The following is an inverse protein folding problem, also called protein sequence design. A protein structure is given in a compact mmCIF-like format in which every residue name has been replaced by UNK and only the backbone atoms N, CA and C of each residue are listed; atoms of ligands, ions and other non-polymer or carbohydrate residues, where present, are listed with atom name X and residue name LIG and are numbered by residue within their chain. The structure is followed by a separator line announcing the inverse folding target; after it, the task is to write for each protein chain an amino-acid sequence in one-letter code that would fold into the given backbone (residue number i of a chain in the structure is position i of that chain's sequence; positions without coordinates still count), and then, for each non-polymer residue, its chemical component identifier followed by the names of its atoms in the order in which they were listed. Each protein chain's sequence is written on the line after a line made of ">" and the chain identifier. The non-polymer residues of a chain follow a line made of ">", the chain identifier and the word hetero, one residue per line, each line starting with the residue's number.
data_IF_169709385503
#
_entry.id   IF_169709385503
#
_cell.length_a   1.000
_cell.length_b   1.000
_cell.length_c   1.000
_cell.angle_alpha   90.00
_cell.angle_beta   90.00
_cell.angle_gamma   90.00
#
_symmetry.space_group_name_H-M   'P 1'
#
loop_
_entity.id
_entity.type
_entity.pdbx_description
1 polymer ?
#
# COMPACT_ATOMS: atom_id res chain seq x y z
N UNK A 1 -24.81 7.42 1.21
CA UNK A 1 -24.65 9.12 0.94
C UNK A 1 -23.51 9.78 0.72
N UNK A 2 -22.45 9.24 1.26
CA UNK A 2 -21.36 9.48 1.09
C UNK A 2 -20.12 9.10 -0.07
N UNK A 3 -20.73 7.71 -0.19
CA UNK A 3 -19.88 7.02 -1.20
C UNK A 3 -20.70 7.26 -2.40
N UNK A 4 -21.90 7.83 -2.90
CA UNK A 4 -22.49 8.08 -3.57
C UNK A 4 -22.16 9.08 -4.47
N UNK A 5 -21.61 10.21 -4.01
CA UNK A 5 -20.43 11.31 -4.69
C UNK A 5 -19.45 10.96 -5.42
N UNK A 6 -20.09 11.20 -6.44
CA UNK A 6 -18.79 10.87 -7.51
C UNK A 6 -17.06 11.21 -6.80
N UNK A 7 -16.12 10.71 -6.79
CA UNK A 7 -14.57 10.87 -6.46
C UNK A 7 -14.29 12.35 -6.81
N UNK A 8 -14.05 12.27 -8.23
CA UNK A 8 -14.16 13.91 -8.38
C UNK A 8 -14.32 14.96 -8.45
N UNK A 9 -15.50 15.02 -8.07
CA UNK A 9 -16.46 16.05 -6.90
C UNK A 9 -15.72 16.05 -5.65
N UNK A 10 -15.48 15.06 -5.04
CA UNK A 10 -14.79 15.00 -3.78
C UNK A 10 -13.51 15.74 -3.79
N UNK A 11 -12.73 15.52 -4.90
CA UNK A 11 -11.58 15.80 -4.72
C UNK A 11 -11.21 17.31 -5.08
N UNK A 12 -12.18 18.00 -6.05
CA UNK A 12 -13.03 18.98 -6.28
C UNK A 12 -12.47 19.98 -4.85
N UNK A 13 -13.32 20.02 -3.94
CA UNK A 13 -13.02 20.62 -2.87
C UNK A 13 -12.47 20.14 -1.71
N UNK A 14 -10.95 20.77 -1.43
CA UNK A 14 -9.80 20.42 -0.33
C UNK A 14 -10.76 20.74 0.91
N UNK A 15 -11.38 21.24 1.62
CA UNK A 15 -11.95 20.88 2.88
C UNK A 15 -12.86 19.34 2.72
N UNK A 16 -13.33 18.70 2.05
CA UNK A 16 -14.51 17.91 2.04
C UNK A 16 -13.37 17.05 1.69
N UNK A 17 -12.28 16.68 0.77
CA UNK A 17 -11.22 16.00 0.56
C UNK A 17 -10.66 15.37 1.88
N UNK A 18 -10.47 16.54 2.72
CA UNK A 18 -9.66 16.33 3.77
C UNK A 18 -10.91 15.60 5.23
N UNK A 19 -12.10 15.63 5.03
CA UNK A 19 -12.86 14.96 5.91
C UNK A 19 -12.77 13.53 5.41
N UNK A 20 -12.77 13.53 3.89
CA UNK A 20 -13.62 12.20 3.24
C UNK A 20 -12.43 11.09 3.88
N UNK A 21 -11.30 11.36 3.57
CA UNK A 21 -9.83 10.62 4.02
C UNK A 21 -9.80 10.30 5.04
N UNK A 22 -10.24 11.35 6.46
CA UNK A 22 -9.88 11.32 7.69
C UNK A 22 -11.02 10.13 8.21
N UNK A 23 -11.99 10.17 7.41
CA UNK A 23 -13.08 9.37 7.79
C UNK A 23 -12.94 7.84 7.14
N UNK A 24 -12.31 8.04 5.80
CA UNK A 24 -11.90 6.72 5.22
C UNK A 24 -10.92 5.95 6.20
N UNK A 25 -10.09 6.74 6.95
CA UNK A 25 -9.02 6.30 7.51
C UNK A 25 -9.27 5.71 8.31
N UNK A 26 -10.01 6.28 9.39
CA UNK A 26 -10.77 6.20 10.57
C UNK A 26 -11.62 4.76 10.36
N UNK A 27 -12.75 4.76 9.42
CA UNK A 27 -13.11 3.04 9.13
C UNK A 27 -12.24 2.04 9.38
N UNK A 28 -11.16 2.52 8.20
CA UNK A 28 -9.86 1.20 8.33
C UNK A 28 -9.42 0.69 9.47
N UNK A 29 -9.25 2.00 10.69
CA UNK A 29 -8.27 1.78 11.48
C UNK A 29 -9.51 1.33 12.84
N UNK A 30 -10.63 1.39 12.81
CA UNK A 30 -11.68 1.10 13.86
C UNK A 30 -12.35 0.38 13.69
N UNK A 31 -12.91 0.37 12.24
CA UNK A 31 -14.04 -0.48 11.66
C UNK A 31 -13.95 -1.37 10.62
N UNK A 32 -12.57 -1.87 10.29
CA UNK A 32 -11.89 -3.01 9.52
C UNK A 32 -13.05 -3.92 8.68
N UNK A 33 -14.15 -4.32 9.85
CA UNK A 33 -14.77 -5.68 9.64
C UNK A 33 -15.94 -5.51 8.78
N UNK A 34 -16.41 -4.23 9.44
CA UNK A 34 -17.59 -3.54 8.71
C UNK A 34 -17.09 -3.25 6.91
N UNK A 35 -15.92 -2.32 6.52
CA UNK A 35 -15.64 -2.53 5.68
C UNK A 35 -15.12 -3.59 4.57
N UNK A 36 -14.60 -4.37 5.40
CA UNK A 36 -14.68 -6.29 4.71
C UNK A 36 -16.08 -6.33 4.13
N UNK A 37 -17.06 -5.93 4.70
CA UNK A 37 -18.24 -6.56 4.56
C UNK A 37 -19.27 -6.16 3.66
N UNK A 38 -18.65 -4.94 2.97
CA UNK A 38 -19.25 -4.12 1.73
C UNK A 38 -19.29 -4.98 0.58
N UNK A 39 -20.36 -4.86 -0.35
CA UNK A 39 -20.12 -5.53 -2.28
C UNK A 39 -18.63 -4.95 -2.47
N UNK A 40 -18.75 -5.63 -3.31
CA UNK A 40 -17.50 -6.01 -3.70
C UNK A 40 -17.69 -3.91 -4.86
N UNK A 41 -18.27 -3.60 -5.06
CA UNK A 41 -18.26 -2.29 -6.13
C UNK A 41 -17.80 -1.25 -5.01
N UNK A 42 -18.55 -1.53 -3.80
CA UNK A 42 -18.79 -0.23 -2.87
C UNK A 42 -16.96 -0.53 -2.07
N UNK A 43 -17.04 -1.93 -1.97
CA UNK A 43 -15.39 -2.40 -1.16
C UNK A 43 -13.93 -1.54 -2.31
N UNK A 44 -14.29 -1.63 -3.54
CA UNK A 44 -13.20 -1.49 -4.52
C UNK A 44 -13.28 0.04 -4.79
N UNK A 45 -14.55 0.60 -4.95
CA UNK A 45 -14.67 1.89 -4.72
C UNK A 45 -13.75 2.71 -3.78
N UNK A 46 -13.99 2.38 -2.73
CA UNK A 46 -13.62 2.75 -1.11
C UNK A 46 -11.71 2.82 -1.87
N UNK A 47 -10.93 1.37 -2.01
CA UNK A 47 -9.95 1.04 -1.68
C UNK A 47 -9.09 2.21 -3.18
N UNK A 48 -10.14 1.88 -4.24
CA UNK A 48 -9.62 2.44 -5.62
C UNK A 48 -9.37 4.48 -5.09
N UNK A 49 -10.13 4.65 -4.66
CA UNK A 49 -10.15 6.11 -3.78
C UNK A 49 -8.83 5.89 -2.82
N UNK A 50 -8.13 5.41 -2.22
CA UNK A 50 -7.20 5.55 -1.20
C UNK A 50 -6.36 5.69 -1.74
N UNK A 51 -6.38 4.58 -2.94
CA UNK A 51 -4.78 4.77 -4.21
C UNK A 51 -4.56 6.30 -5.07
N UNK A 52 -5.75 6.81 -5.43
CA UNK A 52 -6.15 8.00 -5.70
C UNK A 52 -5.70 9.22 -4.66
N UNK A 53 -6.04 9.12 -3.37
CA UNK A 53 -5.37 9.80 -2.75
C UNK A 53 -4.34 10.10 -2.27
N UNK A 54 -3.32 8.68 -2.10
CA UNK A 54 -1.94 8.58 -2.16
C UNK A 54 -0.86 9.10 -3.12
N UNK A 55 -1.82 9.51 -4.07
CA UNK A 55 -1.23 10.24 -5.76
C UNK A 55 -1.37 11.39 -5.28
N UNK A 56 -1.77 12.27 -4.80
CA UNK A 56 -2.73 13.24 -4.23
C UNK A 56 -1.23 13.95 -3.87
N UNK A 57 -1.55 15.62 -3.85
CA UNK A 57 -0.42 16.76 -3.42
C UNK A 57 0.00 16.87 -2.05
N UNK A 58 -1.37 16.62 -1.58
CA UNK A 58 -1.48 17.01 0.33
C UNK A 58 -0.45 15.47 1.49
N UNK A 59 0.47 15.83 1.48
CA UNK A 59 1.02 14.80 2.28
C UNK A 59 0.13 14.34 3.64
N UNK A 60 -0.65 15.09 3.89
CA UNK A 60 -1.56 14.82 5.40
C UNK A 60 -2.61 13.64 4.61
N UNK A 61 -2.96 13.93 3.35
CA UNK A 61 -4.50 12.97 2.60
C UNK A 61 -3.82 11.59 2.16
N UNK A 62 -1.98 11.90 2.06
CA UNK A 62 -1.31 10.79 1.36
C UNK A 62 -1.31 9.43 2.82
N UNK A 63 -0.49 10.33 3.66
CA UNK A 63 -0.05 9.69 4.82
C UNK A 63 -1.57 9.22 5.61
N UNK A 64 -2.81 9.22 5.57
CA UNK A 64 -4.23 9.12 5.77
C UNK A 64 -4.55 7.71 5.20
N UNK A 65 -4.22 8.05 3.86
CA UNK A 65 -4.47 6.97 2.75
C UNK A 65 -3.54 6.02 3.07
N UNK A 66 -2.33 6.42 2.96
CA UNK A 66 -0.98 4.69 3.32
C UNK A 66 -1.49 4.31 4.81
N UNK A 67 -1.87 4.96 5.71
CA UNK A 67 -2.47 4.12 7.20
C UNK A 67 -3.64 3.35 6.67
N UNK A 68 -4.58 3.85 5.98
CA UNK A 68 -6.17 3.13 5.56
C UNK A 68 -5.42 1.51 4.88
N UNK A 69 -4.64 1.60 3.89
CA UNK A 69 -3.90 0.79 3.21
C UNK A 69 -3.08 -0.44 4.05
N UNK A 70 -2.46 0.24 4.81
CA UNK A 70 -1.53 -0.62 5.78
C UNK A 70 -2.15 -1.32 6.53
N UNK A 71 -3.72 -0.72 7.54
CA UNK A 71 -4.64 -1.40 8.03
C UNK A 71 -5.05 -2.70 7.41
N UNK A 72 -5.87 -2.04 5.81
CA UNK A 72 -6.33 -3.52 5.17
C UNK A 72 -5.01 -4.54 4.59
N UNK A 73 -3.65 -3.96 4.34
CA UNK A 73 -3.07 -4.60 4.31
C UNK A 73 -2.49 -5.92 5.38
N UNK A 74 -2.66 -5.43 6.51
CA UNK A 74 -2.07 -5.74 8.03
C UNK A 74 -3.30 -7.12 7.94
N UNK A 75 -4.90 -6.74 8.15
CA UNK A 75 -5.23 -7.56 8.30
C UNK A 75 -5.30 -9.06 7.64
N UNK A 76 -5.35 -8.62 6.04
CA UNK A 76 -5.28 -9.46 5.12
C UNK A 76 -3.77 -10.48 5.46
N UNK A 77 -2.67 -9.80 5.89
CA UNK A 77 -1.34 -10.87 5.82
C UNK A 77 -1.61 -11.35 7.50
N UNK A 78 -2.23 -11.05 8.49
CA UNK A 78 -2.48 -11.67 9.91
C UNK A 78 -3.66 -12.90 9.46
N UNK A 79 -4.49 -13.00 8.84
CA UNK A 79 -5.87 -13.63 9.19
C UNK A 79 -5.85 -14.47 7.48
N UNK A 80 -5.30 -13.79 6.65
CA UNK A 80 -5.50 -14.68 5.28
C UNK A 80 -4.28 -15.54 4.98
N UNK A 81 -3.43 -14.43 5.19
CA UNK A 81 -1.17 -15.12 4.66
C UNK A 81 -0.94 -15.94 5.71
N UNK A 82 -1.16 -15.65 6.92
CA UNK A 82 -0.02 -16.60 7.61
C UNK A 82 -1.42 -17.00 8.32
N UNK A 83 -2.46 -16.92 8.46
CA UNK A 83 -3.98 -18.23 8.69
C UNK A 83 -3.57 -19.07 8.37
N UNK A 84 -4.06 -20.06 8.66
CA UNK A 84 -4.23 -21.40 7.80
C UNK A 84 -5.32 -21.81 7.07
N UNK A 85 -6.40 -20.97 7.52
CA UNK A 85 -7.86 -20.54 6.94
C UNK A 85 -8.44 -19.22 6.95
N UNK A 86 -9.15 -18.47 6.18
CA UNK A 86 -10.30 -17.15 6.51
C UNK A 86 -11.08 -18.02 7.79
N UNK A 87 -11.05 -18.08 8.82
CA UNK A 87 -11.92 -18.15 9.71
C UNK A 87 -13.08 -17.46 10.17
N UNK A 88 -13.12 -15.91 9.95
CA UNK A 88 -14.08 -14.95 10.17
C UNK A 88 -14.60 -14.70 8.61
N UNK A 89 -15.86 -14.23 9.17
CA UNK A 89 -17.06 -13.83 7.63
C UNK A 89 -16.26 -12.46 7.38
N UNK A 90 -15.84 -11.90 7.78
CA UNK A 90 -14.67 -10.44 6.90
C UNK A 90 -13.34 -10.86 6.27
N UNK A 91 -12.84 -12.05 6.97
CA UNK A 91 -11.37 -12.47 5.97
C UNK A 91 -11.89 -13.14 5.14
N UNK A 92 -12.97 -14.16 4.93
CA UNK A 92 -13.63 -14.61 3.84
C UNK A 92 -14.04 -13.63 2.97
N UNK A 93 -14.85 -12.92 3.04
CA UNK A 93 -15.26 -12.04 2.15
C UNK A 93 -13.91 -10.83 1.59
N UNK A 94 -12.89 -10.65 2.35
CA UNK A 94 -11.67 -10.12 2.11
C UNK A 94 -11.20 -10.96 0.90
N UNK A 95 -10.48 -12.32 1.45
CA UNK A 95 -10.33 -12.89 0.31
C UNK A 95 -11.12 -13.32 -1.11
N UNK A 96 -12.24 -12.71 -0.97
CA UNK A 96 -13.05 -13.16 -2.13
C UNK A 96 -13.13 -11.73 -2.93
N UNK A 97 -12.85 -10.79 -2.40
CA UNK A 97 -12.96 -9.27 -2.84
C UNK A 97 -11.45 -9.01 -3.40
N UNK A 98 -10.09 -9.91 -3.34
CA UNK A 98 -8.93 -10.00 -3.99
C UNK A 98 -9.06 -11.08 -4.48
N UNK A 99 -9.66 -11.73 -4.67
CA UNK A 99 -9.30 -13.06 -5.72
C UNK A 99 -10.56 -12.54 -7.06
N UNK A 100 -11.24 -11.60 -6.68
CA UNK A 100 -12.34 -10.77 -7.86
C UNK A 100 -11.03 -9.91 -8.72
N UNK A 101 -10.43 -9.34 -7.78
CA UNK A 101 -9.64 -8.11 -8.33
C UNK A 101 -7.78 -8.52 -8.03
N UNK A 102 -7.62 -9.42 -8.36
CA UNK A 102 -6.03 -9.79 -8.10
C UNK A 102 -4.66 -8.83 -8.30
N UNK A 103 -5.35 -7.60 -9.17
CA UNK A 103 -4.71 -6.67 -9.54
C UNK A 103 -4.43 -5.25 -8.59
N UNK A 104 -5.30 -5.40 -7.22
CA UNK A 104 -5.42 -4.74 -6.08
C UNK A 104 -4.48 -4.47 -5.68
N UNK A 105 -3.59 -5.32 -4.87
CA UNK A 105 -2.55 -5.31 -4.19
C UNK A 105 -1.29 -5.14 -4.81
N UNK A 106 -1.01 -5.77 -6.30
CA UNK A 106 -0.31 -5.30 -7.24
C UNK A 106 -0.27 -3.94 -7.48
N UNK A 107 -1.55 -3.14 -7.77
CA UNK A 107 -1.00 -1.42 -8.56
C UNK A 107 -1.41 -0.52 -7.49
N UNK A 108 -1.97 -0.86 -6.24
CA UNK A 108 -0.90 0.05 -5.32
C UNK A 108 0.01 -0.43 -4.14
N UNK A 109 1.02 -1.46 -4.44
CA UNK A 109 2.48 -1.55 -4.41
C UNK A 109 3.37 -0.61 -5.13
N UNK A 110 2.67 -0.89 -6.55
CA UNK A 110 3.37 -0.47 -7.71
C UNK A 110 3.27 1.27 -7.10
N UNK A 111 2.16 2.26 -7.28
CA UNK A 111 1.86 3.38 -7.31
C UNK A 111 2.94 3.74 -5.69
N UNK A 112 2.63 3.10 -4.53
CA UNK A 112 3.69 3.49 -3.77
C UNK A 112 4.89 3.53 -3.93
N UNK A 113 5.33 2.73 -4.91
CA UNK A 113 7.04 2.35 -5.28
C UNK A 113 7.11 3.85 -6.01
N UNK A 114 6.18 4.02 -7.10
CA UNK A 114 6.18 4.80 -7.79
C UNK A 114 6.34 6.87 -6.86
N UNK A 115 5.76 6.78 -6.25
CA UNK A 115 5.55 7.71 -5.20
C UNK A 115 6.95 7.80 -4.29
N UNK A 116 7.50 6.54 -3.70
CA UNK A 116 8.71 6.87 -2.85
C UNK A 116 10.15 7.26 -3.56
N UNK A 117 9.80 6.42 -5.24
CA UNK A 117 11.20 6.45 -6.33
C UNK A 117 11.25 8.28 -6.42
N UNK A 118 10.19 8.60 -6.66
CA UNK A 118 10.37 9.35 -8.08
C UNK A 118 9.65 11.00 -7.84
N UNK A 119 8.84 11.23 -6.19
CA UNK A 119 8.93 12.13 -5.40
C UNK A 119 9.43 12.39 -4.22
N UNK A 120 9.55 13.83 -4.06
CA UNK A 120 9.96 14.68 -2.72
C UNK A 120 9.10 14.24 -1.65
N UNK A 121 8.81 12.97 -1.43
CA UNK A 121 7.77 13.14 -0.23
C UNK A 121 8.29 12.73 1.09
N UNK A 122 7.83 14.01 1.92
CA UNK A 122 8.23 14.09 3.19
C UNK A 122 7.72 12.81 4.55
N UNK A 123 6.67 12.11 3.89
CA UNK A 123 5.63 11.24 4.76
C UNK A 123 6.21 10.05 4.32
N UNK A 124 8.12 9.75 4.37
CA UNK A 124 8.20 8.25 4.15
C UNK A 124 7.73 7.06 5.20
N UNK A 125 7.80 7.51 6.21
CA UNK A 125 7.18 6.89 7.29
C UNK A 125 6.13 6.12 7.40
N UNK A 126 4.73 6.78 6.97
CA UNK A 126 3.64 6.97 6.42
C UNK A 126 3.82 5.37 5.21
N UNK A 127 4.33 5.75 4.23
CA UNK A 127 4.46 4.94 3.07
C UNK A 127 5.09 3.71 3.11
N UNK A 128 6.42 3.41 4.20
CA UNK A 128 7.19 2.28 4.23
C UNK A 128 6.06 0.90 4.59
N UNK A 129 4.63 2.00 5.70
CA UNK A 129 4.53 0.25 5.99
C UNK A 129 3.46 -0.10 5.46
N UNK A 130 2.70 0.01 4.47
CA UNK A 130 1.64 -0.25 3.51
C UNK A 130 2.60 -0.78 2.44
N UNK A 131 3.70 -0.93 2.55
CA UNK A 131 4.73 -1.19 1.09
C UNK A 131 4.97 -2.57 1.79
N UNK A 132 6.01 -2.49 2.88
CA UNK A 132 6.19 -3.94 3.96
C UNK A 132 4.91 -4.74 3.72
N UNK A 133 3.68 -4.40 4.54
CA UNK A 133 2.49 -5.00 5.03
C UNK A 133 2.79 -5.98 3.22
N UNK A 134 2.35 -5.06 2.24
CA UNK A 134 1.82 -6.04 0.80
C UNK A 134 3.19 -6.77 0.32
N UNK A 135 4.17 -6.74 0.11
CA UNK A 135 5.44 -7.15 0.21
C UNK A 135 5.18 -8.81 0.36
N UNK A 136 4.95 -8.31 1.89
CA UNK A 136 4.90 -9.79 2.97
C UNK A 136 3.73 -10.29 2.60
N UNK A 137 2.39 -9.90 2.24
CA UNK A 137 1.73 -10.52 1.56
C UNK A 137 1.79 -12.03 0.60
N UNK A 138 2.60 -11.09 -0.33
CA UNK A 138 2.86 -12.18 -1.77
C UNK A 138 4.60 -11.54 -2.13
N UNK A 139 5.68 -11.85 -1.50
CA UNK A 139 6.66 -11.65 -2.46
C UNK A 139 6.36 -11.79 -3.74
N UNK A 140 5.99 -12.67 -4.62
CA UNK A 140 6.04 -12.72 -5.84
C UNK A 140 5.85 -11.54 -6.43
N UNK A 141 4.79 -10.69 -5.82
CA UNK A 141 4.40 -9.05 -6.69
C UNK A 141 5.74 -8.07 -6.30
N UNK A 142 6.21 -8.52 -5.63
CA UNK A 142 7.62 -7.82 -5.42
C UNK A 142 8.72 -8.13 -6.16
N UNK A 143 8.50 -9.38 -6.62
CA UNK A 143 9.43 -9.88 -7.45
C UNK A 143 9.02 -9.25 -9.12
N UNK A 144 7.94 -9.23 -9.80
CA UNK A 144 7.12 -8.87 -10.13
C UNK A 144 7.57 -7.94 -10.79
N UNK A 145 7.35 -6.47 -10.01
CA UNK A 145 7.45 -5.12 -9.90
C UNK A 145 9.27 -4.83 -9.55
N UNK A 146 9.83 -5.43 -9.04
CA UNK A 146 11.14 -5.14 -9.30
C UNK A 146 11.83 -5.65 -10.73
N UNK A 147 11.34 -6.64 -11.30
CA UNK A 147 11.50 -7.00 -12.60
C UNK A 147 11.22 -5.88 -13.74
N UNK A 148 9.70 -5.27 -13.64
CA UNK A 148 9.13 -4.45 -14.32
C UNK A 148 10.27 -3.29 -14.44
N UNK A 149 10.46 -2.79 -12.87
CA UNK A 149 11.23 -1.45 -12.91
C UNK A 149 12.90 -1.61 -13.48
N UNK A 150 13.56 -2.92 -13.84
CA UNK A 150 14.98 -3.32 -13.86
C UNK A 150 14.60 -2.80 -14.97
N UNK A 151 13.64 -3.55 -16.23
CA UNK A 151 13.54 -4.02 -17.40
C UNK A 151 13.21 -2.53 -18.14
N UNK A 152 12.93 -1.45 -17.36
CA UNK A 152 12.59 0.08 -17.77
C UNK A 152 13.80 1.36 -17.57
N UNK A 153 14.77 0.38 -17.06
CA UNK A 153 16.37 1.14 -16.56
C UNK A 153 17.37 0.46 -17.77
N UNK A 154 18.65 1.40 -17.71
CA UNK A 154 19.67 0.95 -19.20
C UNK A 154 20.43 -0.23 -18.51
N UNK A 155 20.66 -1.38 -19.24
CA UNK A 155 21.48 -2.54 -19.10
C UNK A 155 22.78 -2.62 -17.62
N UNK A 156 23.52 -1.44 -18.25
CA UNK A 156 24.24 -1.04 -17.00
C UNK A 156 24.46 -0.87 -15.90
N UNK A 157 22.53 -0.37 -15.86
CA UNK A 157 22.46 0.00 -14.26
C UNK A 157 21.76 -1.56 -13.37
N UNK A 158 21.24 -2.46 -14.21
CA UNK A 158 20.35 -3.48 -13.87
C UNK A 158 21.40 -4.18 -12.83
N UNK A 159 22.73 -4.26 -12.48
CA UNK A 159 22.97 -5.16 -11.40
C UNK A 159 23.08 -4.54 -9.86
N UNK A 160 23.46 -2.94 -10.41
CA UNK A 160 23.40 -2.01 -8.88
C UNK A 160 21.80 -1.82 -8.47
N UNK A 161 21.04 -1.39 -9.61
CA UNK A 161 19.27 -1.16 -8.98
C UNK A 161 18.96 -2.69 -8.17
N UNK A 162 19.57 -4.14 -9.15
CA UNK A 162 18.80 -5.12 -8.37
C UNK A 162 19.17 -5.34 -6.80
N UNK A 163 21.03 -5.04 -6.88
CA UNK A 163 21.48 -5.30 -5.41
C UNK A 163 20.67 -4.10 -4.27
N UNK A 164 20.35 -2.62 -5.20
CA UNK A 164 19.67 -1.76 -4.47
C UNK A 164 18.32 -2.70 -3.96
N UNK A 165 17.73 -3.32 -4.69
CA UNK A 165 16.35 -4.11 -4.41
C UNK A 165 16.78 -4.75 -3.02
N UNK A 166 17.41 -5.89 -3.19
CA UNK A 166 17.92 -6.69 -2.32
C UNK A 166 18.20 -6.29 -1.13
N UNK A 167 19.01 -5.01 -1.15
CA UNK A 167 18.81 -4.25 0.23
C UNK A 167 17.92 -3.83 0.89
N UNK A 168 16.75 -3.73 0.41
CA UNK A 168 15.41 -3.52 0.45
C UNK A 168 14.93 -4.55 1.77
N UNK A 169 15.14 -5.77 1.36
CA UNK A 169 14.73 -6.73 2.23
C UNK A 169 15.78 -7.33 3.28
N UNK A 170 16.36 -6.74 3.40
CA UNK A 170 17.89 -7.00 4.86
C UNK A 170 17.66 -7.44 6.06
N UNK A 171 17.68 -8.21 6.42
CA UNK A 171 17.46 -8.03 7.95
C UNK A 171 15.43 -7.83 8.79
N UNK A 172 14.74 -8.09 7.44
CA UNK A 172 13.37 -8.50 7.46
C UNK A 172 13.40 -9.82 7.86
N UNK A 173 12.19 -10.18 8.55
CA UNK A 173 11.56 -11.32 8.99
C UNK A 173 10.03 -10.97 8.54
N UNK A 174 9.47 -12.08 8.08
CA UNK A 174 8.14 -12.52 7.79
C UNK A 174 7.32 -12.18 9.23
N UNK A 175 7.18 -10.89 9.33
CA UNK A 175 6.19 -10.26 10.27
C UNK A 175 5.84 -8.66 10.02
N UNK A 176 5.10 -8.34 10.93
CA UNK A 176 4.80 -6.80 11.06
C UNK A 176 4.48 -6.07 12.29
N UNK A 177 5.55 -6.87 13.06
CA UNK A 177 6.02 -6.19 14.52
C UNK A 177 6.40 -4.90 14.12
N UNK A 178 6.38 -3.98 15.20
CA UNK A 178 6.91 -2.45 15.11
C UNK A 178 8.54 -2.57 14.43
N UNK A 179 9.59 -3.24 15.23
CA UNK A 179 10.52 -3.32 14.92
C UNK A 179 10.89 -4.02 13.52
N UNK A 180 10.44 -4.93 13.30
CA UNK A 180 10.69 -4.83 11.63
C UNK A 180 9.74 -3.96 10.57
N UNK A 181 8.51 -3.64 11.31
CA UNK A 181 8.37 -2.03 10.18
C UNK A 181 9.59 -0.83 10.15
N UNK A 182 10.03 -0.82 11.51
CA UNK A 182 11.14 0.24 12.03
C UNK A 182 12.80 -0.23 10.46
N UNK A 183 12.68 -1.34 10.58
CA UNK A 183 13.80 -2.00 10.11
C UNK A 183 13.62 -1.66 8.59
N UNK A 184 12.58 -2.02 8.21
CA UNK A 184 12.25 -1.92 7.12
C UNK A 184 11.90 -0.30 6.04
N UNK A 185 11.85 0.84 7.03
CA UNK A 185 11.75 1.97 7.16
C UNK A 185 12.87 2.39 6.89
N UNK A 186 13.87 1.80 7.39
CA UNK A 186 15.32 2.70 7.23
C UNK A 186 16.14 1.97 6.32
N UNK A 187 15.85 0.61 5.78
CA UNK A 187 16.17 0.39 4.27
C UNK A 187 15.62 0.94 3.05
N UNK A 188 14.29 1.33 3.19
CA UNK A 188 13.91 2.00 2.32
C UNK A 188 14.15 3.40 1.89
N UNK A 189 14.83 4.21 2.83
CA UNK A 189 15.54 5.35 3.11
C UNK A 189 16.84 5.12 2.14
N UNK A 190 17.55 4.16 2.54
CA UNK A 190 18.91 3.93 1.94
C UNK A 190 18.51 3.61 0.77
N UNK A 191 17.59 2.90 0.41
CA UNK A 191 17.30 2.32 -0.96
C UNK A 191 17.01 3.11 -1.77
N UNK A 192 16.42 4.17 -1.30
CA UNK A 192 15.81 5.32 -2.16
C UNK A 192 16.91 6.33 -2.45
N UNK A 193 17.83 6.88 -1.31
CA UNK A 193 19.21 7.28 -1.85
C UNK A 193 19.99 6.81 -2.94
N UNK A 194 20.35 5.57 -2.41
CA UNK A 194 21.22 4.66 -3.73
C UNK A 194 20.60 4.58 -4.97
N UNK A 195 18.49 4.33 -5.20
CA UNK A 195 18.32 4.13 -6.44
C UNK A 195 18.86 6.02 -6.93
N UNK A 196 18.62 6.83 -6.88
CA UNK A 196 18.72 8.06 -7.35
C UNK A 196 20.24 8.45 -7.41
N UNK A 197 21.15 7.70 -7.07
CA UNK A 197 22.63 7.57 -7.37
C UNK A 197 22.69 7.89 -8.74
N UNK A 198 23.14 8.44 -9.86
CA UNK A 198 23.65 8.42 -11.30
C UNK A 198 24.62 7.88 -11.48
#
# INVERSE_FOLDING_TARGET
>A
MTLSIPLADILTYRKLTKAYFGFVEVLCSSYITFILQLDSATFMHLVGSLESGLKGLDTSISSQCAIAVDNLATYYFNNITMGEAPNSPAAIRFAQHIADCPSLFPEILKTLFEIVLLEDCGNQWSLSRPILSLILISEQIFSDLKAKILSSQPVDQHQRLSACFDSLMTDISRGLDPKNRDMFTQNLNRFRLEFRVK
#
